data_IF_829639270787
#
_entry.id   IF_829639270787
#
_cell.length_a   1.000
_cell.length_b   1.000
_cell.length_c   1.000
_cell.angle_alpha   90.00
_cell.angle_beta   90.00
_cell.angle_gamma   90.00
#
_symmetry.space_group_name_H-M   'P 1'
#
loop_
_entity.id
_entity.type
_entity.pdbx_description
1 polymer ?
#
# COMPACT_ATOMS: atom_id res chain seq x y z
N UNK A 1 7.54 0.29 -11.34
CA UNK A 1 6.22 -0.47 -11.27
C UNK A 1 6.85 -1.74 -10.69
N UNK A 2 5.91 -2.91 -9.77
CA UNK A 2 6.18 -3.59 -8.99
C UNK A 2 5.72 -5.10 -9.42
N UNK A 3 6.28 -6.09 -9.37
CA UNK A 3 5.71 -6.96 -10.36
C UNK A 3 5.81 -8.32 -9.10
N UNK A 4 4.71 -8.58 -8.51
CA UNK A 4 4.36 -9.68 -8.12
C UNK A 4 3.38 -11.11 -8.28
N UNK A 5 4.43 -12.13 -7.97
CA UNK A 5 3.75 -13.20 -8.78
C UNK A 5 3.47 -14.79 -7.41
N UNK A 6 2.09 -14.86 -7.62
CA UNK A 6 1.46 -16.41 -6.76
C UNK A 6 0.74 -17.13 -7.51
N UNK A 7 1.71 -18.14 -7.16
CA UNK A 7 0.63 -18.86 -8.00
C UNK A 7 0.04 -20.13 -6.59
N UNK A 8 -0.79 -20.87 -7.04
CA UNK A 8 -1.41 -21.67 -5.48
C UNK A 8 -1.71 -23.17 -6.90
N UNK A 9 -0.85 -23.93 -6.29
CA UNK A 9 -1.74 -25.47 -6.72
C UNK A 9 -1.69 -26.28 -5.73
N UNK A 10 -2.40 -27.71 -6.03
CA UNK A 10 -3.05 -28.75 -4.95
C UNK A 10 -2.03 -28.67 -3.65
N UNK A 11 -0.95 -28.57 -4.02
CA UNK A 11 0.17 -29.61 -3.17
C UNK A 11 1.45 -28.41 -2.98
N UNK A 12 1.44 -27.23 -3.54
CA UNK A 12 2.42 -26.09 -3.30
C UNK A 12 2.09 -24.49 -3.69
N UNK A 13 2.59 -23.49 -3.13
CA UNK A 13 2.46 -22.29 -3.18
C UNK A 13 3.95 -22.12 -3.51
N UNK A 14 3.54 -21.16 -4.55
CA UNK A 14 5.23 -20.30 -4.98
C UNK A 14 4.93 -18.70 -4.80
N UNK A 15 5.61 -18.10 -4.23
CA UNK A 15 5.48 -16.56 -4.17
C UNK A 15 7.11 -16.35 -4.70
N UNK A 16 6.91 -14.89 -5.73
CA UNK A 16 7.99 -14.45 -6.19
C UNK A 16 7.89 -13.18 -6.50
N UNK A 17 8.76 -12.19 -6.24
CA UNK A 17 8.42 -10.86 -6.61
C UNK A 17 9.72 -10.41 -7.23
N UNK A 18 9.87 -8.93 -8.21
CA UNK A 18 10.63 -8.23 -8.47
C UNK A 18 11.41 -7.45 -7.08
N UNK A 19 12.77 -7.31 -7.40
CA UNK A 19 13.70 -6.46 -6.74
C UNK A 19 13.56 -4.78 -7.15
N UNK A 20 12.89 -4.53 -7.32
CA UNK A 20 13.15 -2.88 -7.50
C UNK A 20 11.56 -2.46 -7.47
N UNK A 21 12.21 -1.31 -6.08
CA UNK A 21 11.00 -1.07 -5.39
C UNK A 21 11.25 0.59 -6.11
N UNK A 22 10.33 0.78 -6.34
CA UNK A 22 9.93 2.01 -7.46
C UNK A 22 9.19 3.52 -6.25
N UNK A 23 10.01 4.79 -5.99
CA UNK A 23 9.54 5.56 -5.19
C UNK A 23 8.70 6.69 -5.88
N UNK A 24 7.66 6.61 -5.85
CA UNK A 24 6.92 7.54 -6.44
C UNK A 24 6.65 8.33 -5.81
N UNK A 25 6.37 9.83 -6.41
CA UNK A 25 6.24 11.25 -6.05
C UNK A 25 5.25 11.92 -6.40
N UNK A 26 4.45 12.09 -5.35
CA UNK A 26 3.12 12.83 -5.48
C UNK A 26 3.20 14.08 -6.67
N UNK A 27 3.10 13.99 -7.67
CA UNK A 27 3.03 15.59 -9.10
C UNK A 27 1.80 15.44 -9.35
N UNK A 28 1.55 16.94 -9.54
CA UNK A 28 0.28 17.21 -10.36
C UNK A 28 1.09 17.72 -11.70
N UNK A 29 0.50 16.89 -12.86
CA UNK A 29 0.41 16.94 -14.53
C UNK A 29 -0.27 18.56 -14.07
N UNK A 30 0.94 19.42 -14.89
CA UNK A 30 0.31 20.79 -15.20
C UNK A 30 -0.90 21.31 -16.21
N UNK A 31 -0.94 19.88 -17.07
CA UNK A 31 -1.84 19.76 -18.05
C UNK A 31 -3.44 19.16 -17.34
N UNK A 32 -3.33 18.32 -16.70
CA UNK A 32 -4.48 17.95 -15.95
C UNK A 32 -5.32 19.32 -15.08
N UNK A 33 -4.48 20.33 -14.71
CA UNK A 33 -5.11 21.96 -14.11
C UNK A 33 -5.38 22.37 -15.33
N UNK A 34 -5.48 22.51 -16.55
CA UNK A 34 -6.33 23.40 -17.31
C UNK A 34 -7.59 23.24 -17.91
N UNK A 35 -7.86 22.30 -16.85
CA UNK A 35 -9.64 22.15 -16.74
C UNK A 35 -10.27 23.36 -15.83
N UNK A 36 -8.95 24.17 -14.89
CA UNK A 36 -9.57 25.30 -14.28
C UNK A 36 -9.49 26.38 -14.87
N UNK A 37 -8.59 26.44 -15.56
CA UNK A 37 -7.64 27.60 -16.61
C UNK A 37 -8.76 27.61 -17.92
N UNK A 38 -8.85 29.67 -18.48
CA UNK A 38 -8.75 29.42 -19.90
C UNK A 38 -7.70 29.60 -20.26
N UNK A 39 -7.53 29.81 -21.56
CA UNK A 39 -6.75 29.82 -22.64
C UNK A 39 -5.48 30.91 -22.80
N UNK A 40 -5.93 32.04 -21.77
CA UNK A 40 -5.20 33.01 -21.10
C UNK A 40 -4.93 33.17 -20.12
N UNK A 41 -5.50 31.48 -19.41
CA UNK A 41 -4.03 31.15 -18.06
C UNK A 41 -4.88 31.94 -16.73
N UNK A 42 -6.51 32.88 -16.90
CA UNK A 42 -7.25 33.10 -15.94
C UNK A 42 -8.17 31.81 -15.16
N UNK A 43 -8.52 31.86 -13.92
CA UNK A 43 -9.30 31.08 -13.35
C UNK A 43 -10.94 30.94 -14.19
N UNK A 44 -11.01 29.55 -14.80
CA UNK A 44 -12.58 29.75 -15.30
C UNK A 44 -13.82 29.62 -14.10
N UNK A 45 -14.37 30.12 -14.52
CA UNK A 45 -15.64 30.84 -13.40
C UNK A 45 -16.71 29.48 -13.66
N UNK A 46 -17.50 29.14 -13.25
CA UNK A 46 -18.38 28.03 -13.16
C UNK A 46 -20.12 28.28 -13.38
N UNK A 47 -21.03 27.60 -13.42
CA UNK A 47 -22.37 28.36 -14.21
C UNK A 47 -22.97 29.31 -12.59
N UNK A 48 -22.67 28.73 -11.49
CA UNK A 48 -22.58 29.73 -10.24
C UNK A 48 -22.19 30.91 -10.08
N UNK A 49 -21.39 31.28 -11.31
CA UNK A 49 -20.49 32.29 -10.65
C UNK A 49 -19.16 32.40 -10.17
N UNK A 50 -18.32 31.14 -9.11
CA UNK A 50 -17.95 31.13 -8.68
C UNK A 50 -16.82 30.74 -9.20
N UNK A 51 -15.30 30.72 -9.01
CA UNK A 51 -14.11 29.86 -9.73
C UNK A 51 -14.33 28.36 -9.77
N UNK A 52 -13.85 27.67 -10.01
CA UNK A 52 -13.85 26.37 -10.63
C UNK A 52 -12.90 25.56 -9.46
N UNK A 53 -11.88 26.72 -9.39
CA UNK A 53 -10.85 26.45 -8.43
C UNK A 53 -11.20 27.17 -7.30
N UNK A 54 -11.41 26.84 -6.09
CA UNK A 54 -12.11 27.29 -4.72
C UNK A 54 -11.48 26.90 -3.36
N UNK A 55 -10.35 26.16 -3.97
CA UNK A 55 -9.42 25.76 -2.76
C UNK A 55 -8.30 24.82 -3.09
N UNK A 56 -7.13 24.71 -2.61
CA UNK A 56 -5.87 23.90 -2.91
C UNK A 56 -5.90 22.72 -2.64
N UNK A 57 -7.28 21.71 -2.00
CA UNK A 57 -7.73 20.52 -2.49
C UNK A 57 -7.91 20.10 -3.32
N UNK A 58 -8.32 20.68 -4.21
CA UNK A 58 -8.84 20.73 -5.60
C UNK A 58 -7.78 20.28 -6.31
N UNK A 59 -6.54 20.80 -6.42
CA UNK A 59 -5.04 20.36 -6.94
C UNK A 59 -4.93 19.37 -6.41
N UNK A 60 -4.76 19.16 -5.01
CA UNK A 60 -4.18 18.33 -4.45
C UNK A 60 -4.60 17.08 -4.64
N UNK A 61 -6.42 16.86 -5.55
CA UNK A 61 -6.87 15.50 -5.54
C UNK A 61 -6.66 15.33 -7.02
N UNK A 62 -5.79 16.29 -7.99
CA UNK A 62 -5.35 15.86 -9.38
C UNK A 62 -3.73 15.23 -9.22
N UNK A 63 -3.42 14.87 -7.68
CA UNK A 63 -2.19 14.56 -8.20
C UNK A 63 -2.07 13.17 -8.44
N UNK A 64 -0.88 12.55 -9.27
CA UNK A 64 -0.89 11.47 -9.53
C UNK A 64 0.55 10.54 -9.29
N UNK A 65 0.64 9.50 -8.80
CA UNK A 65 1.97 9.23 -8.31
C UNK A 65 2.44 8.68 -9.76
N UNK A 66 3.87 9.84 -9.80
CA UNK A 66 4.70 9.59 -10.78
C UNK A 66 6.29 8.38 -10.30
N UNK A 67 6.68 7.61 -11.04
CA UNK A 67 8.08 6.89 -10.57
C UNK A 67 8.91 8.14 -10.80
N UNK A 68 9.73 8.23 -9.73
CA UNK A 68 10.54 9.18 -9.48
C UNK A 68 12.16 8.80 -9.32
N UNK A 69 12.29 7.77 -8.61
CA UNK A 69 13.74 6.86 -8.49
C UNK A 69 12.72 5.34 -8.51
N UNK A 70 14.27 4.47 -8.82
CA UNK A 70 14.27 3.24 -8.34
C UNK A 70 14.86 2.77 -7.28
N UNK A 71 14.77 1.87 -6.04
CA UNK A 71 15.25 1.51 -5.13
C UNK A 71 15.57 -0.05 -5.77
N UNK A 72 17.14 -0.31 -5.75
CA UNK A 72 17.50 -1.81 -6.07
C UNK A 72 17.60 -2.11 -4.62
N UNK A 73 17.10 -3.83 -4.51
CA UNK A 73 16.91 -4.99 -3.85
C UNK A 73 15.94 -4.24 -2.57
N UNK A 74 14.88 -3.65 -2.92
CA UNK A 74 13.71 -3.97 -2.14
C UNK A 74 13.04 -5.21 -2.06
N UNK A 75 13.33 -6.00 -0.71
CA UNK A 75 13.09 -7.37 -0.30
C UNK A 75 11.40 -7.12 -0.14
N UNK A 76 10.62 -7.22 -0.88
CA UNK A 76 9.12 -7.38 -0.90
C UNK A 76 8.09 -8.58 -0.43
N UNK A 77 9.03 -9.95 0.01
CA UNK A 77 8.69 -10.85 0.24
C UNK A 77 9.08 -11.46 1.69
N UNK A 78 8.11 -11.59 2.79
CA UNK A 78 8.50 -11.82 3.98
C UNK A 78 7.62 -12.96 4.18
N UNK A 79 8.82 -14.08 5.12
CA UNK A 79 8.67 -15.32 5.46
C UNK A 79 7.10 -15.17 6.84
N UNK A 80 6.76 -15.71 6.98
CA UNK A 80 5.74 -15.51 8.46
C UNK A 80 5.58 -16.94 9.38
N UNK A 81 6.78 -17.67 8.81
CA UNK A 81 7.35 -18.55 10.22
C UNK A 81 7.09 -18.16 11.50
N UNK A 82 6.52 -18.78 12.56
CA UNK A 82 6.60 -20.54 11.66
C UNK A 82 5.51 -20.90 11.59
N UNK A 83 4.61 -20.13 10.74
CA UNK A 83 3.42 -20.66 9.92
C UNK A 83 4.11 -20.72 8.46
N UNK A 84 3.44 -21.78 7.99
CA UNK A 84 3.35 -22.02 6.48
C UNK A 84 2.97 -21.12 5.36
N UNK A 85 3.33 -20.12 5.79
CA UNK A 85 2.65 -18.87 5.30
C UNK A 85 3.71 -18.07 5.07
N UNK A 86 3.79 -16.58 3.62
CA UNK A 86 4.44 -15.58 3.09
C UNK A 86 3.38 -14.38 3.07
N UNK A 87 4.16 -13.29 2.95
CA UNK A 87 3.06 -12.14 2.47
C UNK A 87 4.33 -11.63 1.53
N UNK A 88 3.61 -10.79 0.53
CA UNK A 88 4.27 -9.62 -0.55
C UNK A 88 3.67 -8.36 -0.17
N UNK A 89 4.31 -7.76 -0.85
CA UNK A 89 3.77 -6.12 -0.71
C UNK A 89 3.98 -5.26 -1.82
N UNK A 90 3.41 -4.70 -1.96
CA UNK A 90 3.29 -3.41 -3.18
C UNK A 90 2.86 -2.07 -2.85
N UNK A 91 3.25 -1.16 -3.53
CA UNK A 91 2.84 0.39 -3.48
C UNK A 91 3.37 0.90 -2.67
N UNK A 92 2.85 1.86 -1.57
CA UNK A 92 4.31 3.11 -0.15
C UNK A 92 5.40 1.50 0.25
N UNK A 93 6.29 1.94 0.46
CA UNK A 93 7.24 1.03 1.27
C UNK A 93 7.45 1.43 2.83
N UNK A 94 6.79 2.61 3.59
CA UNK A 94 6.61 3.00 4.38
C UNK A 94 5.65 3.36 4.36
N UNK A 95 5.16 3.50 6.08
CA UNK A 95 4.26 4.51 6.88
C UNK A 95 4.97 5.48 7.77
N UNK A 96 4.82 6.50 7.38
CA UNK A 96 5.65 7.71 8.28
C UNK A 96 7.39 6.86 8.26
N UNK A 97 7.94 6.94 9.38
CA UNK A 97 9.59 6.57 9.88
C UNK A 97 9.61 4.87 9.50
N UNK A 98 8.52 4.22 9.58
CA UNK A 98 7.93 2.23 9.86
C UNK A 98 7.95 1.61 8.14
N UNK A 99 8.91 1.11 8.06
CA UNK A 99 9.07 0.54 6.65
C UNK A 99 7.75 -0.85 6.75
N UNK A 100 7.11 -0.79 5.79
CA UNK A 100 6.03 -2.05 5.75
C UNK A 100 6.32 -3.72 6.06
N UNK A 101 7.65 -3.60 6.08
CA UNK A 101 8.68 -5.01 6.22
C UNK A 101 8.81 -4.83 7.80
N UNK A 102 8.98 -3.53 8.32
CA UNK A 102 9.14 -3.50 9.83
C UNK A 102 7.50 -3.45 10.58
N UNK A 103 7.09 -3.51 9.81
CA UNK A 103 5.25 -3.50 10.82
C UNK A 103 4.85 -5.12 10.77
N UNK A 104 5.17 -5.74 9.14
CA UNK A 104 5.32 -6.95 9.29
C UNK A 104 5.59 -7.57 10.28
N UNK A 105 7.01 -7.31 10.72
CA UNK A 105 7.89 -8.12 11.43
C UNK A 105 7.58 -7.67 13.09
N UNK A 106 7.13 -6.73 13.23
CA UNK A 106 6.36 -5.98 14.88
C UNK A 106 4.99 -6.85 15.08
N UNK A 107 4.18 -6.70 13.42
CA UNK A 107 3.03 -7.90 13.95
C UNK A 107 3.21 -9.64 14.33
N UNK A 108 4.60 -9.56 13.25
CA UNK A 108 4.64 -11.29 14.24
C UNK A 108 5.28 -11.47 15.34
N UNK A 109 5.84 -10.14 16.33
CA UNK A 109 6.16 -10.03 17.41
C UNK A 109 5.36 -10.18 18.25
N UNK A 110 4.54 -9.61 18.06
CA UNK A 110 2.90 -8.88 19.14
C UNK A 110 2.09 -10.09 18.81
N UNK A 111 1.92 -10.90 17.45
CA UNK A 111 0.44 -11.39 17.57
C UNK A 111 1.01 -13.03 18.17
N UNK A 112 0.31 -13.28 19.10
CA UNK A 112 -0.28 -14.69 19.81
C UNK A 112 0.50 -15.73 19.40
N UNK A 113 -0.32 -15.88 18.11
CA UNK A 113 -0.43 -16.92 17.03
C UNK A 113 1.37 -17.11 16.75
N UNK A 114 2.13 -16.61 16.80
CA UNK A 114 3.57 -16.25 16.74
C UNK A 114 4.62 -16.26 17.71
N UNK A 115 4.43 -16.14 18.39
CA UNK A 115 5.15 -15.67 19.82
C UNK A 115 5.12 -17.45 20.14
N UNK A 116 4.00 -18.61 20.59
CA UNK A 116 3.83 -19.54 21.02
C UNK A 116 3.68 -20.48 20.08
N UNK A 117 4.20 -21.14 18.96
CA UNK A 117 4.35 -22.54 18.11
C UNK A 117 3.60 -22.91 18.42
N UNK A 118 3.59 -23.86 19.63
CA UNK A 118 2.54 -25.00 19.61
C UNK A 118 1.41 -24.88 20.15
N UNK A 119 1.10 -23.51 19.99
CA UNK A 119 -0.67 -22.46 20.29
C UNK A 119 -1.00 -22.39 19.07
N UNK A 120 -0.18 -22.37 17.67
CA UNK A 120 -0.90 -22.48 16.49
C UNK A 120 -1.71 -23.53 16.41
N UNK A 121 -2.71 -24.33 16.80
CA UNK A 121 -4.13 -24.52 16.29
C UNK A 121 -5.28 -24.05 15.89
N UNK A 122 -5.84 -24.34 14.70
CA UNK A 122 -6.99 -24.12 13.74
C UNK A 122 -6.77 -22.20 13.70
N UNK A 123 -5.49 -22.38 12.52
CA UNK A 123 -5.40 -21.07 12.02
C UNK A 123 -5.40 -21.57 10.39
N UNK A 124 -6.36 -20.01 9.87
CA UNK A 124 -6.45 -19.65 8.01
C UNK A 124 -6.25 -18.59 7.67
N UNK A 125 -5.46 -18.92 6.52
CA UNK A 125 -4.74 -17.65 5.83
C UNK A 125 -5.63 -17.05 6.24
N UNK A 126 -7.29 -16.55 5.56
CA UNK A 126 -7.86 -15.51 6.03
C UNK A 126 -7.73 -15.11 7.43
N UNK A 127 -7.72 -15.69 8.60
CA UNK A 127 -7.78 -14.98 9.85
C UNK A 127 -6.22 -14.41 9.90
N UNK A 128 -5.01 -14.30 9.76
CA UNK A 128 -3.88 -14.21 9.61
C UNK A 128 -3.72 -12.82 9.09
N UNK A 129 -4.33 -13.28 7.53
CA UNK A 129 -4.86 -11.95 6.53
C UNK A 129 -5.41 -11.18 7.59
N UNK A 130 -6.78 -11.09 7.63
CA UNK A 130 -7.23 -9.82 8.51
C UNK A 130 -6.90 -9.52 9.99
N UNK A 131 -6.04 -10.05 10.71
CA UNK A 131 -5.36 -9.71 11.95
C UNK A 131 -4.13 -8.81 11.54
N UNK A 132 -3.65 -9.20 10.09
CA UNK A 132 -2.35 -8.60 9.76
C UNK A 132 -2.86 -7.51 9.10
N UNK A 133 -4.14 -7.28 8.38
CA UNK A 133 -4.77 -5.82 8.04
C UNK A 133 -5.21 -5.14 9.33
N UNK A 134 -5.72 -5.33 10.24
CA UNK A 134 -6.42 -4.78 11.32
C UNK A 134 -4.89 -4.18 11.49
N UNK A 135 -4.01 -4.43 11.85
CA UNK A 135 -2.68 -4.40 12.43
C UNK A 135 -1.96 -2.76 12.02
N UNK A 136 -2.36 -3.66 10.48
CA UNK A 136 -1.47 -2.03 9.81
C UNK A 136 -2.29 -1.06 9.39
N UNK A 137 -3.58 -1.41 8.97
CA UNK A 137 -4.84 -0.41 8.58
C UNK A 137 -5.21 0.16 9.61
N UNK A 138 -5.01 0.11 10.91
CA UNK A 138 -5.31 1.59 11.90
C UNK A 138 -4.31 2.26 12.03
N UNK A 139 -2.75 2.03 11.62
CA UNK A 139 -1.69 3.23 11.59
C UNK A 139 -1.78 3.78 10.40
N UNK A 140 -2.18 2.96 9.26
CA UNK A 140 -2.69 3.82 7.79
C UNK A 140 -3.31 4.67 7.36
N UNK A 141 -5.08 4.67 8.27
CA UNK A 141 -5.84 5.26 8.18
C UNK A 141 -5.30 6.67 9.19
N UNK A 142 -4.98 6.28 10.16
CA UNK A 142 -4.07 7.88 10.71
C UNK A 142 -3.56 8.60 10.21
N UNK A 143 -2.60 8.16 9.39
CA UNK A 143 -1.30 8.98 8.52
C UNK A 143 -2.16 9.10 7.02
N UNK A 144 -3.18 8.40 6.35
CA UNK A 144 -3.39 9.01 5.56
C UNK A 144 -5.05 8.91 5.50
N UNK A 145 -6.20 9.63 5.65
CA UNK A 145 -7.10 10.01 6.33
C UNK A 145 -8.07 9.61 4.83
N UNK A 146 -9.39 9.52 4.86
CA UNK A 146 -10.29 9.14 3.90
C UNK A 146 -10.40 10.47 2.63
N UNK A 147 -9.93 11.68 3.49
CA UNK A 147 -10.57 12.91 3.05
C UNK A 147 -9.69 13.54 2.33
N UNK A 148 -8.58 12.86 1.97
CA UNK A 148 -6.87 13.39 1.34
C UNK A 148 -6.07 12.16 0.42
N UNK A 149 -5.00 12.71 -0.22
CA UNK A 149 -4.70 11.54 -1.21
C UNK A 149 -3.97 10.62 0.17
N UNK A 150 -4.59 9.13 -0.98
CA UNK A 150 -4.20 7.83 0.21
C UNK A 150 -3.48 7.27 -1.11
N UNK A 151 -1.87 6.53 -0.97
CA UNK A 151 -1.19 6.12 -1.29
C UNK A 151 -1.27 4.25 -1.42
N UNK A 152 -1.26 4.15 -2.47
CA UNK A 152 -1.69 2.45 -2.41
C UNK A 152 -0.91 1.66 -1.80
N UNK A 153 -0.99 0.64 -0.79
CA UNK A 153 -0.55 -0.54 -0.27
C UNK A 153 -1.28 -1.31 -0.43
N UNK A 154 -0.91 -2.79 -1.08
CA UNK A 154 -1.58 -3.54 -1.02
C UNK A 154 -0.54 -5.14 -0.46
N UNK A 155 -1.20 -6.21 -0.20
CA UNK A 155 -0.34 -7.08 1.13
C UNK A 155 -1.16 -8.38 0.06
N UNK A 156 -0.15 -9.45 -0.22
CA UNK A 156 -0.48 -10.31 -0.89
C UNK A 156 -0.13 -11.66 0.07
N UNK A 157 -1.05 -12.28 0.63
CA UNK A 157 -0.61 -13.25 1.64
C UNK A 157 -1.21 -14.78 1.46
N UNK A 158 -0.82 -15.65 1.34
CA UNK A 158 -0.86 -16.90 1.22
C UNK A 158 0.00 -17.95 1.79
N UNK A 159 -0.27 -19.42 2.13
CA UNK A 159 0.44 -20.09 2.94
C UNK A 159 -1.11 -21.61 2.77
N UNK A 160 -0.99 -22.09 3.84
CA UNK A 160 -1.72 -23.62 4.09
C UNK A 160 -2.60 -22.92 5.44
N UNK A 161 -3.40 -23.33 5.39
CA UNK A 161 -4.23 -23.70 6.52
C UNK A 161 -4.40 -24.55 7.73
N UNK A 162 -4.54 -24.83 9.27
CA UNK A 162 -4.37 -25.93 9.52
C UNK A 162 -5.12 -26.06 10.73
#
# INVERSE_FOLDING_TARGET
MTTLVALSTKDSLVMGCDSLGTVTNPSVNPWALRHFFDDQFNLRIGSDGNPLLTNFKQIYDKMEEIPYDQMTHVNKLCSLQPLPMGVMETGITSIVDRTIRSLISEFKRNDEGFRVPNKLKNFTVKRVAQRMLDSIYSLYNKEYPEDGFRPHLELIIGGYDK
#
